data_IF_427598033809
#
_entry.id   IF_427598033809
#
_cell.length_a   1.000
_cell.length_b   1.000
_cell.length_c   1.000
_cell.angle_alpha   90.00
_cell.angle_beta   90.00
_cell.angle_gamma   90.00
#
_symmetry.space_group_name_H-M   'P 1'
#
loop_
_entity.id
_entity.type
_entity.pdbx_description
1 polymer ?
#
# COMPACT_ATOMS: atom_id res chain seq x y z
N UNK A 1 -14.12 -11.99 -12.33
CA UNK A 1 -14.10 -13.26 -11.20
C UNK A 1 -14.32 -14.85 -12.12
N UNK A 2 -13.72 -14.87 -13.64
CA UNK A 2 -13.32 -15.85 -14.08
C UNK A 2 -12.20 -16.71 -13.84
N UNK A 3 -11.62 -16.12 -12.85
CA UNK A 3 -9.84 -16.28 -12.56
C UNK A 3 -9.96 -16.29 -10.69
N UNK A 4 -8.75 -17.08 -10.36
CA UNK A 4 -8.04 -17.58 -8.83
C UNK A 4 -8.45 -15.94 -7.98
N UNK A 5 -8.77 -14.78 -8.38
CA UNK A 5 -9.30 -13.07 -7.65
C UNK A 5 -10.45 -13.91 -6.61
N UNK A 6 -9.80 -13.82 -5.66
CA UNK A 6 -10.71 -13.33 -4.49
C UNK A 6 -11.25 -11.60 -3.77
N UNK A 7 -12.60 -11.76 -4.34
CA UNK A 7 -12.86 -10.48 -3.89
C UNK A 7 -12.58 -9.18 -2.92
N UNK A 8 -12.26 -8.50 -3.00
CA UNK A 8 -12.10 -7.39 -1.83
C UNK A 8 -12.83 -5.98 -1.81
N UNK A 9 -13.41 -5.46 -1.33
CA UNK A 9 -14.12 -4.06 -0.88
C UNK A 9 -12.37 -3.22 -0.78
N UNK A 10 -12.34 -2.05 -1.31
CA UNK A 10 -11.74 -0.65 -0.54
C UNK A 10 -12.62 0.13 -0.26
N UNK A 11 -12.62 0.99 1.20
CA UNK A 11 -13.11 2.33 1.12
C UNK A 11 -13.17 2.36 2.73
N UNK A 12 -13.65 3.50 3.04
CA UNK A 12 -13.79 3.75 4.52
C UNK A 12 -14.05 3.18 5.21
N UNK A 13 -15.39 2.76 5.23
CA UNK A 13 -16.39 1.62 5.70
C UNK A 13 -15.85 0.40 5.85
N UNK A 14 -15.22 0.01 5.16
CA UNK A 14 -14.37 -1.23 5.34
C UNK A 14 -12.79 -1.35 6.21
N UNK A 15 -12.56 -2.39 6.58
CA UNK A 15 -10.94 -2.46 6.65
C UNK A 15 -9.78 -1.73 5.99
N UNK A 16 -8.86 -0.86 5.97
CA UNK A 16 -7.78 -0.20 5.43
C UNK A 16 -7.05 -1.52 4.82
N UNK A 17 -6.68 -1.15 3.54
CA UNK A 17 -5.95 -2.58 2.91
C UNK A 17 -4.73 -2.17 2.86
N UNK A 18 -3.65 -2.88 2.12
CA UNK A 18 -2.42 -2.41 1.98
C UNK A 18 -1.90 -3.27 0.46
N UNK A 19 -1.44 -2.11 -0.55
CA UNK A 19 -0.64 -2.63 -1.88
C UNK A 19 0.72 -3.15 -1.61
N UNK A 20 1.25 -4.15 -2.29
CA UNK A 20 2.61 -4.07 -2.69
C UNK A 20 2.99 -3.93 -4.00
N UNK A 21 3.91 -3.75 -4.22
CA UNK A 21 4.21 -3.30 -5.62
C UNK A 21 5.45 -4.30 -5.74
N UNK A 22 5.34 -4.67 -7.30
CA UNK A 22 6.69 -5.43 -7.78
C UNK A 22 6.51 -5.16 -8.90
N UNK A 23 8.28 -5.74 -9.60
CA UNK A 23 8.19 -5.70 -11.30
C UNK A 23 9.39 -5.66 -11.47
N UNK A 24 9.86 -5.92 -13.06
CA UNK A 24 11.29 -6.37 -13.57
C UNK A 24 11.42 -4.69 -13.69
N UNK A 25 12.91 -4.83 -13.91
CA UNK A 25 13.48 -3.59 -14.44
C UNK A 25 14.42 -3.73 -15.60
N UNK A 26 14.56 -2.80 -16.64
CA UNK A 26 16.19 -2.94 -17.16
C UNK A 26 17.28 -3.87 -17.04
N UNK A 27 17.32 -3.88 -15.48
CA UNK A 27 18.85 -4.15 -14.97
C UNK A 27 18.16 -5.61 -13.92
N UNK A 28 16.90 -5.85 -13.88
CA UNK A 28 16.97 -7.03 -13.23
C UNK A 28 15.16 -7.91 -13.52
N UNK A 29 15.77 -8.45 -14.57
CA UNK A 29 14.44 -9.22 -15.01
C UNK A 29 14.27 -10.29 -14.99
N UNK A 30 13.64 -10.96 -14.01
CA UNK A 30 13.15 -12.34 -13.59
C UNK A 30 11.96 -12.56 -13.41
N UNK A 31 11.06 -13.25 -14.05
CA UNK A 31 9.86 -13.88 -13.65
C UNK A 31 9.90 -14.43 -12.44
N UNK A 32 10.58 -15.58 -12.09
CA UNK A 32 10.18 -16.29 -11.01
C UNK A 32 10.82 -15.38 -9.52
N UNK A 33 11.73 -14.03 -9.97
CA UNK A 33 11.90 -13.33 -9.07
C UNK A 33 10.78 -12.40 -8.46
N UNK A 34 10.07 -11.95 -9.38
CA UNK A 34 8.77 -11.39 -9.29
C UNK A 34 7.79 -12.49 -8.45
N UNK A 35 7.64 -13.19 -9.04
CA UNK A 35 6.81 -14.72 -7.98
C UNK A 35 7.08 -14.51 -6.67
N UNK A 36 8.67 -14.75 -6.22
CA UNK A 36 8.76 -14.96 -4.95
C UNK A 36 8.03 -13.79 -4.05
N UNK A 37 8.78 -12.58 -4.59
CA UNK A 37 8.18 -11.16 -4.00
C UNK A 37 6.43 -10.85 -3.83
N UNK A 38 5.91 -11.51 -4.69
CA UNK A 38 4.33 -11.45 -4.75
C UNK A 38 4.12 -12.85 -4.19
N UNK A 39 4.52 -14.06 -4.11
CA UNK A 39 4.46 -14.56 -2.83
C UNK A 39 4.77 -14.02 -1.28
N UNK A 40 5.65 -13.64 -0.86
CA UNK A 40 5.92 -12.77 0.24
C UNK A 40 5.30 -11.99 0.59
N UNK A 41 4.46 -10.97 -0.32
CA UNK A 41 3.70 -10.23 -0.12
C UNK A 41 2.50 -10.79 0.66
N UNK A 42 2.03 -11.81 -0.28
CA UNK A 42 0.81 -12.63 0.25
C UNK A 42 0.74 -13.00 1.70
N UNK A 43 2.21 -13.89 1.79
CA UNK A 43 2.25 -14.59 2.73
C UNK A 43 2.03 -13.89 3.87
N UNK A 44 2.23 -12.04 4.35
CA UNK A 44 1.99 -11.51 5.48
C UNK A 44 0.78 -10.47 4.84
N UNK A 45 -0.11 -10.88 4.06
CA UNK A 45 -1.18 -10.19 3.85
C UNK A 45 -1.59 -8.94 3.11
N UNK A 46 -0.73 -8.95 1.85
CA UNK A 46 -1.12 -7.90 0.63
C UNK A 46 -2.56 -8.38 0.41
N UNK A 47 -3.14 -7.15 0.18
CA UNK A 47 -4.78 -7.63 -0.29
C UNK A 47 -4.58 -6.79 -1.85
N UNK A 48 -3.80 -6.46 -2.35
CA UNK A 48 -3.68 -6.60 -3.49
C UNK A 48 -2.00 -6.06 -4.29
N UNK A 49 -1.74 -6.37 -5.54
CA UNK A 49 -0.41 -6.41 -5.72
C UNK A 49 -0.39 -5.47 -7.32
N UNK A 50 0.73 -4.54 -7.54
CA UNK A 50 0.80 -3.91 -8.41
C UNK A 50 1.87 -4.55 -9.12
N UNK A 51 2.08 -3.97 -10.74
CA UNK A 51 2.89 -5.03 -11.96
C UNK A 51 3.12 -3.52 -11.69
N UNK A 52 4.64 -2.94 -11.75
CA UNK A 52 5.15 -1.70 -12.29
C UNK A 52 6.39 -2.28 -13.12
N UNK A 53 6.33 -3.49 -13.73
CA UNK A 53 7.57 -3.71 -14.87
C UNK A 53 7.86 -3.27 -15.70
N UNK A 54 9.08 -2.68 -16.01
CA UNK A 54 9.42 -1.61 -17.07
C UNK A 54 10.59 -2.19 -17.96
N UNK A 55 10.71 -3.69 -18.00
CA UNK A 55 11.90 -4.32 -18.72
C UNK A 55 11.71 -5.91 -19.30
N UNK A 56 11.98 -6.20 -19.73
CA UNK A 56 11.14 -7.96 -20.88
C UNK A 56 10.41 -7.99 -21.22
N UNK A 57 9.69 -9.05 -21.38
CA UNK A 57 8.20 -9.00 -22.14
C UNK A 57 7.26 -9.05 -21.27
N UNK A 58 7.10 -7.70 -21.30
CA UNK A 58 5.81 -7.14 -20.46
C UNK A 58 4.64 -7.80 -20.39
N UNK A 59 4.16 -8.74 -21.55
CA UNK A 59 2.79 -8.74 -21.65
C UNK A 59 3.06 -10.90 -20.82
N UNK A 60 4.25 -11.52 -21.80
CA UNK A 60 4.58 -12.44 -20.80
C UNK A 60 4.44 -12.46 -19.07
N UNK A 61 5.52 -11.77 -18.87
CA UNK A 61 5.40 -11.22 -17.29
C UNK A 61 4.10 -10.92 -16.24
N UNK A 62 3.61 -10.13 -17.02
CA UNK A 62 2.18 -10.09 -16.41
C UNK A 62 1.21 -11.15 -16.89
N UNK A 63 1.21 -11.78 -17.87
CA UNK A 63 0.20 -13.45 -17.82
C UNK A 63 0.37 -14.10 -16.90
N UNK A 64 2.15 -14.21 -16.34
CA UNK A 64 2.58 -15.34 -15.46
C UNK A 64 2.24 -14.70 -14.09
N UNK A 65 2.22 -13.40 -14.21
CA UNK A 65 1.57 -12.67 -12.58
C UNK A 65 0.77 -13.02 -11.99
N UNK A 66 -0.29 -12.38 -13.70
CA UNK A 66 -1.80 -12.86 -13.02
C UNK A 66 -2.28 -14.08 -12.71
N UNK A 67 -1.80 -15.57 -13.48
CA UNK A 67 -1.54 -16.69 -13.44
C UNK A 67 -1.70 -17.16 -11.54
N UNK A 68 -0.69 -16.46 -11.13
CA UNK A 68 -0.43 -16.90 -9.86
C UNK A 68 -0.87 -15.63 -8.66
N UNK A 69 -1.78 -14.87 -8.92
CA UNK A 69 -2.15 -13.15 -8.43
C UNK A 69 -3.67 -13.27 -7.74
N UNK A 70 -3.93 -14.38 -6.51
CA UNK A 70 -5.15 -14.32 -6.03
C UNK A 70 -6.28 -13.04 -5.75
N UNK A 71 -5.51 -12.13 -5.67
CA UNK A 71 -5.60 -10.47 -4.57
C UNK A 71 -5.90 -9.93 -6.26
N UNK A 72 -6.75 -8.96 -5.98
CA UNK A 72 -6.53 -7.52 -6.84
C UNK A 72 -6.02 -7.25 -7.67
N UNK A 73 -5.18 -7.25 -9.15
CA UNK A 73 -4.29 -6.66 -9.92
C UNK A 73 -4.18 -5.51 -10.26
N UNK A 74 -3.24 -4.72 -10.28
CA UNK A 74 -2.71 -2.94 -10.83
C UNK A 74 -1.88 -2.94 -11.68
N UNK A 75 -1.55 -2.31 -12.67
CA UNK A 75 -0.46 -1.82 -13.80
C UNK A 75 -0.54 -0.26 -13.85
N UNK A 76 0.70 0.41 -13.98
CA UNK A 76 0.88 1.57 -14.40
C UNK A 76 0.54 1.84 -16.63
N UNK A 77 -0.22 1.65 -17.00
CA UNK A 77 -0.63 1.59 -18.46
C UNK A 77 0.97 2.21 -18.97
N UNK A 78 1.12 3.43 -18.76
CA UNK A 78 1.80 4.39 -19.61
C UNK A 78 3.53 3.99 -19.33
N UNK A 79 3.43 2.53 -18.42
CA UNK A 79 4.73 2.25 -18.46
C UNK A 79 5.11 1.04 -19.49
N UNK A 80 4.36 0.56 -19.86
CA UNK A 80 4.63 -0.44 -20.85
C UNK A 80 4.37 0.25 -22.41
N UNK A 81 3.76 1.32 -22.14
CA UNK A 81 3.82 2.63 -23.58
C UNK A 81 5.22 2.83 -23.88
N UNK A 82 5.98 3.42 -22.67
CA UNK A 82 7.07 3.87 -22.77
C UNK A 82 8.06 2.91 -22.78
N UNK A 83 8.16 1.68 -23.24
CA UNK A 83 9.09 0.20 -23.45
C UNK A 83 9.22 0.27 -24.78
N UNK A 84 10.71 0.49 -25.27
CA UNK A 84 11.44 0.71 -26.46
C UNK A 84 10.92 1.69 -27.28
N UNK A 85 10.57 2.76 -26.65
CA UNK A 85 10.23 4.23 -26.94
C UNK A 85 10.73 5.31 -26.26
N UNK A 86 10.64 6.60 -27.34
CA UNK A 86 10.94 7.61 -26.79
C UNK A 86 9.79 8.27 -26.37
N UNK A 87 9.76 9.42 -25.34
CA UNK A 87 8.47 10.13 -24.82
C UNK A 87 7.63 10.69 -25.81
N UNK A 88 8.82 11.08 -27.20
CA UNK A 88 7.53 11.82 -27.96
C UNK A 88 7.68 10.97 -29.26
N UNK A 89 7.76 10.02 -28.71
CA UNK A 89 6.73 8.60 -29.83
C UNK A 89 5.62 8.40 -29.96
N UNK A 90 5.10 8.61 -28.42
CA UNK A 90 3.79 8.32 -27.33
C UNK A 90 2.61 9.39 -28.45
N UNK A 91 1.77 8.27 -28.69
CA UNK A 91 0.34 8.61 -29.32
C UNK A 91 -0.99 8.30 -28.23
N UNK A 92 -2.08 9.16 -28.78
CA UNK A 92 -2.67 8.68 -27.87
C UNK A 92 -3.60 7.67 -27.99
N UNK A 93 -3.54 6.59 -29.78
CA UNK A 93 -4.50 5.60 -29.72
C UNK A 93 -3.32 4.26 -29.13
N UNK A 94 -2.05 4.94 -28.89
CA UNK A 94 -1.15 3.37 -28.13
C UNK A 94 -1.36 3.28 -27.19
N UNK A 95 -1.57 4.59 -25.92
CA UNK A 95 -1.82 4.74 -24.42
C UNK A 95 -3.50 3.60 -24.88
N UNK A 96 -3.93 4.22 -25.69
CA UNK A 96 -5.93 3.45 -25.18
C UNK A 96 -5.61 1.89 -25.62
N UNK A 97 -4.84 1.51 -27.08
CA UNK A 97 -4.65 0.25 -27.24
C UNK A 97 -3.77 -0.33 -26.20
N UNK A 98 -3.13 -0.20 -25.59
CA UNK A 98 -2.21 -0.92 -24.38
C UNK A 98 -3.18 -0.86 -23.25
N UNK A 99 -3.96 0.16 -22.52
CA UNK A 99 -4.80 0.20 -21.50
C UNK A 99 -5.98 -0.92 -21.66
N UNK A 100 -6.38 -1.06 -22.95
CA UNK A 100 -7.72 -2.60 -23.68
C UNK A 100 -6.64 -3.76 -23.53
N UNK A 101 -5.74 -3.60 -24.07
CA UNK A 101 -4.93 -4.80 -23.83
C UNK A 101 -4.90 -5.30 -22.79
N UNK A 102 -4.26 -4.89 -21.59
CA UNK A 102 -3.88 -5.32 -20.25
C UNK A 102 -5.61 -5.19 -19.48
N UNK A 103 -6.66 -4.80 -19.92
CA UNK A 103 -7.75 -4.99 -19.36
C UNK A 103 -8.32 -6.25 -20.01
N UNK A 104 -8.19 -6.43 -21.01
CA UNK A 104 -8.33 -8.33 -21.31
C UNK A 104 -7.63 -9.35 -20.66
N UNK A 105 -6.12 -9.06 -20.61
CA UNK A 105 -5.26 -9.73 -19.71
C UNK A 105 -5.82 -10.11 -18.40
N UNK A 106 -6.87 -9.04 -17.81
CA UNK A 106 -7.73 -9.49 -16.72
C UNK A 106 -6.80 -8.12 -15.23
N UNK A 107 -6.28 -7.25 -15.58
CA UNK A 107 -5.76 -6.29 -14.61
C UNK A 107 -7.08 -5.56 -14.39
N UNK A 108 -7.03 -5.64 -13.25
CA UNK A 108 -8.11 -5.25 -11.74
C UNK A 108 -8.20 -3.73 -11.53
N UNK A 109 -7.13 -3.32 -11.98
CA UNK A 109 -7.33 -1.30 -11.71
C UNK A 109 -6.11 -0.78 -12.57
N UNK A 110 -6.29 0.55 -12.93
CA UNK A 110 -5.25 0.72 -13.59
C UNK A 110 -4.99 2.36 -12.58
N UNK A 111 -3.82 2.83 -12.49
CA UNK A 111 -3.10 4.44 -12.43
C UNK A 111 -3.04 4.81 -13.64
N UNK A 112 -4.02 5.68 -13.86
CA UNK A 112 -4.10 6.83 -14.61
C UNK A 112 -4.02 7.74 -14.50
N UNK A 113 -2.83 8.63 -15.35
CA UNK A 113 -2.13 9.79 -14.59
C UNK A 113 -2.70 11.09 -15.20
N UNK A 114 -4.59 11.20 -15.19
CA UNK A 114 -5.11 11.84 -16.08
C UNK A 114 -5.44 13.33 -15.16
N UNK A 115 -4.91 13.44 -13.90
CA UNK A 115 -5.15 14.77 -13.26
C UNK A 115 -3.72 16.02 -13.77
N UNK A 116 -2.75 15.53 -14.58
CA UNK A 116 -1.69 16.64 -14.33
C UNK A 116 -1.60 16.96 -15.68
N UNK A 117 -2.48 18.37 -15.63
CA UNK A 117 -2.82 19.43 -16.87
C UNK A 117 -1.36 20.19 -17.29
N UNK A 118 -1.49 20.51 -18.17
CA UNK A 118 -0.37 21.38 -18.81
C UNK A 118 -0.22 23.19 -18.39
N UNK A 119 -1.22 23.64 -17.27
CA UNK A 119 -1.35 24.50 -16.57
C UNK A 119 -0.56 24.30 -15.29
N UNK A 120 -0.39 22.97 -14.94
CA UNK A 120 0.13 22.86 -13.38
C UNK A 120 1.59 22.60 -13.61
N UNK A 121 2.19 22.71 -14.97
CA UNK A 121 3.83 22.71 -14.95
C UNK A 121 4.76 24.07 -14.35
N UNK A 122 3.91 25.07 -14.98
CA UNK A 122 4.81 26.26 -13.67
C UNK A 122 4.76 26.33 -12.52
N UNK A 123 3.93 25.60 -11.99
CA UNK A 123 3.88 25.32 -10.25
C UNK A 123 4.93 24.90 -9.58
N UNK A 124 5.67 24.00 -10.73
CA UNK A 124 6.75 22.65 -10.29
C UNK A 124 8.38 23.74 -9.94
N UNK A 125 8.23 25.45 -10.27
CA UNK A 125 8.81 25.75 -10.43
C UNK A 125 9.98 25.77 -8.83
N UNK A 126 9.67 26.33 -8.09
CA UNK A 126 9.69 26.26 -6.83
C UNK A 126 9.96 25.60 -6.12
N UNK A 127 9.34 23.43 -5.94
CA UNK A 127 9.93 22.46 -5.76
C UNK A 127 11.39 21.98 -5.63
N UNK A 128 11.39 21.36 -4.38
CA UNK A 128 12.80 20.99 -4.14
C UNK A 128 13.21 19.84 -4.86
N UNK A 129 12.22 18.59 -4.76
CA UNK A 129 11.97 17.31 -5.84
C UNK A 129 11.83 17.37 -6.97
N UNK A 130 11.22 18.52 -7.57
CA UNK A 130 10.51 18.17 -8.60
C UNK A 130 8.71 17.60 -8.74
N UNK A 131 9.07 16.73 -9.76
CA UNK A 131 7.58 15.81 -9.92
C UNK A 131 8.88 14.32 -9.98
N UNK A 132 8.26 13.67 -9.07
CA UNK A 132 8.66 12.10 -8.17
C UNK A 132 7.77 11.27 -8.99
N UNK A 133 6.95 11.36 -9.57
CA UNK A 133 5.83 10.58 -10.37
C UNK A 133 6.57 10.06 -11.20
N UNK A 134 7.21 8.63 -11.42
CA UNK A 134 7.80 8.16 -13.24
C UNK A 134 6.29 8.76 -13.85
N UNK A 135 5.43 8.33 -14.20
CA UNK A 135 4.02 8.17 -14.98
C UNK A 135 4.01 10.03 -15.22
N UNK A 136 3.73 10.71 -14.00
CA UNK A 136 3.35 12.55 -14.10
C UNK A 136 4.76 12.41 -14.82
N UNK A 137 5.97 12.21 -14.61
CA UNK A 137 7.14 12.97 -15.57
C UNK A 137 7.22 12.71 -16.60
N UNK A 138 6.88 11.58 -17.32
CA UNK A 138 6.77 10.90 -18.90
C UNK A 138 5.44 11.91 -19.28
N UNK A 139 4.92 11.70 -18.90
CA UNK A 139 3.47 13.10 -19.38
C UNK A 139 3.97 14.32 -18.98
N UNK A 140 4.41 15.18 -18.27
CA UNK A 140 4.63 16.28 -18.32
C UNK A 140 5.88 16.52 -19.71
N UNK A 141 6.84 15.96 -19.51
CA UNK A 141 7.81 16.23 -20.80
C UNK A 141 7.06 15.70 -22.00
N UNK A 142 6.29 14.61 -22.31
CA UNK A 142 5.46 14.93 -23.36
C UNK A 142 4.39 16.29 -24.00
N UNK A 143 3.85 16.65 -22.60
CA UNK A 143 3.01 17.65 -22.94
C UNK A 143 4.21 19.09 -23.77
N UNK A 144 5.44 19.17 -22.42
CA UNK A 144 6.37 20.17 -23.01
C UNK A 144 6.76 20.17 -24.51
N UNK A 145 7.08 18.73 -25.21
CA UNK A 145 7.33 18.59 -26.12
C UNK A 145 6.70 18.67 -27.19
N UNK A 146 5.72 18.40 -27.23
CA UNK A 146 4.20 18.24 -28.09
C UNK A 146 3.38 19.50 -28.07
N UNK A 147 3.64 20.47 -27.16
CA UNK A 147 3.03 21.97 -26.27
C UNK A 147 1.43 21.75 -26.98
N UNK A 148 0.80 20.31 -26.07
CA UNK A 148 -0.27 20.45 -25.93
C UNK A 148 -0.69 19.52 -24.98
N UNK A 149 -2.33 19.50 -24.51
CA UNK A 149 -2.67 18.90 -23.15
C UNK A 149 -2.19 17.34 -22.73
N UNK A 150 -2.39 16.89 -21.81
CA UNK A 150 -2.38 15.87 -21.31
C UNK A 150 -3.11 15.34 -21.89
N UNK A 151 -2.46 13.45 -22.83
CA UNK A 151 -3.54 12.91 -23.94
C UNK A 151 -4.70 12.14 -22.97
N UNK A 152 -3.98 11.66 -21.49
CA UNK A 152 -5.24 10.56 -21.08
C UNK A 152 -6.49 11.50 -20.14
N UNK A 153 -5.86 13.08 -20.58
CA UNK A 153 -7.00 14.32 -19.91
C UNK A 153 -8.10 14.39 -20.97
N UNK A 154 -7.33 14.09 -22.17
CA UNK A 154 -8.38 15.03 -23.09
C UNK A 154 -8.82 13.33 -23.74
N UNK A 155 -8.60 12.46 -23.91
CA UNK A 155 -9.31 10.64 -23.97
C UNK A 155 -9.76 10.22 -22.83
N UNK A 156 -10.15 10.74 -22.23
CA UNK A 156 -10.36 10.29 -20.62
C UNK A 156 -12.20 9.74 -20.36
N UNK A 157 -12.77 10.28 -21.68
CA UNK A 157 -13.84 9.56 -22.11
C UNK A 157 -13.81 8.07 -22.71
N UNK A 158 -13.00 7.67 -23.59
CA UNK A 158 -12.54 6.46 -24.09
C UNK A 158 -12.06 5.65 -22.92
N UNK A 159 -11.55 6.11 -22.17
CA UNK A 159 -10.97 5.42 -20.94
C UNK A 159 -11.88 4.64 -19.90
N UNK A 160 -13.08 6.01 -20.12
CA UNK A 160 -14.19 5.43 -19.47
C UNK A 160 -14.82 4.08 -19.79
N UNK A 161 -14.90 4.45 -21.51
CA UNK A 161 -15.43 3.25 -22.20
C UNK A 161 -15.08 1.91 -22.35
N UNK A 162 -13.22 1.78 -22.10
CA UNK A 162 -12.40 0.46 -21.79
C UNK A 162 -12.89 0.30 -20.24
N UNK A 163 -12.66 0.96 -19.35
CA UNK A 163 -12.78 0.73 -18.07
C UNK A 163 -14.34 0.28 -17.31
N UNK A 164 -14.96 0.08 -17.80
CA UNK A 164 -16.68 0.26 -17.75
C UNK A 164 -16.81 -1.18 -18.89
N UNK A 165 -16.71 -1.36 -20.28
CA UNK A 165 -16.34 -2.32 -20.52
C UNK A 165 -16.06 -3.45 -19.41
N UNK A 166 -15.09 -3.32 -19.25
CA UNK A 166 -13.98 -4.56 -18.34
C UNK A 166 -14.09 -4.96 -17.10
N UNK A 167 -14.71 -3.77 -16.62
CA UNK A 167 -15.11 -3.39 -15.02
C UNK A 167 -13.98 -3.08 -13.92
N UNK A 168 -12.99 -2.22 -15.21
CA UNK A 168 -11.36 -1.96 -14.45
C UNK A 168 -12.20 -0.68 -13.43
N UNK A 169 -11.03 -0.98 -12.70
CA UNK A 169 -11.02 0.34 -11.44
C UNK A 169 -9.96 1.60 -11.57
N UNK A 170 -10.36 2.70 -11.78
CA UNK A 170 -9.37 3.77 -12.21
C UNK A 170 -9.02 3.81 -10.69
N UNK A 171 -7.37 3.80 -10.52
CA UNK A 171 -6.68 4.36 -9.81
C UNK A 171 -6.11 5.83 -10.33
N UNK A 172 -7.19 6.93 -10.14
CA UNK A 172 -6.23 8.53 -10.76
C UNK A 172 -5.47 8.30 -9.94
N UNK A 173 -4.28 8.79 -10.53
CA UNK A 173 -3.07 9.04 -10.69
C UNK A 173 -2.37 10.42 -9.95
N UNK A 174 -1.58 10.34 -9.03
CA UNK A 174 -1.01 11.50 -8.32
C UNK A 174 0.44 12.35 -9.23
N UNK A 175 0.46 12.06 -10.42
CA UNK A 175 1.32 13.08 -11.28
C UNK A 175 2.40 14.03 -10.69
N UNK A 176 1.77 14.38 -9.71
CA UNK A 176 2.06 15.77 -8.71
C UNK A 176 2.70 15.84 -7.68
N UNK A 177 2.86 14.53 -6.94
CA UNK A 177 2.71 14.08 -5.61
C UNK A 177 4.34 15.36 -5.04
N UNK A 178 4.59 15.32 -4.21
CA UNK A 178 5.10 15.61 -3.31
C UNK A 178 6.49 14.53 -2.75
N UNK A 179 7.64 15.05 -3.28
CA UNK A 179 8.60 13.73 -3.31
C UNK A 179 9.51 14.32 -2.01
N UNK A 180 9.73 15.51 -1.67
CA UNK A 180 10.22 16.04 -0.45
C UNK A 180 9.36 16.62 0.58
N UNK A 181 9.46 16.54 2.04
CA UNK A 181 8.77 17.44 2.61
C UNK A 181 8.56 18.81 2.43
N UNK A 182 9.40 19.70 1.99
CA UNK A 182 9.22 20.47 1.53
C UNK A 182 8.59 21.18 -0.04
N UNK A 183 7.99 19.90 -0.33
CA UNK A 183 7.18 20.29 -1.31
C UNK A 183 5.45 19.81 -1.33
N UNK A 184 5.55 19.35 0.06
CA UNK A 184 4.02 18.64 0.87
C UNK A 184 3.23 19.85 1.06
N UNK A 185 1.83 19.37 0.33
CA UNK A 185 0.79 20.64 -0.01
C UNK A 185 0.63 21.56 -0.52
N UNK A 186 1.29 21.92 -1.56
CA UNK A 186 1.59 22.62 -2.47
C UNK A 186 0.69 23.15 -3.75
N UNK A 187 1.12 24.08 -4.59
CA UNK A 187 0.11 24.44 -5.36
C UNK A 187 0.08 23.52 -6.40
N UNK A 188 1.22 22.38 -7.15
CA UNK A 188 0.49 21.78 -7.88
C UNK A 188 0.40 20.39 -7.00
N UNK A 189 0.48 20.27 -6.08
CA UNK A 189 -0.37 18.81 -5.66
C UNK A 189 -1.90 19.40 -5.52
N UNK A 190 -2.11 20.07 -5.12
CA UNK A 190 -3.75 20.24 -5.08
C UNK A 190 -4.57 20.43 -6.38
N UNK A 191 -3.59 21.24 -7.02
CA UNK A 191 -3.99 21.60 -8.50
C UNK A 191 -4.64 20.37 -9.16
N UNK A 192 -3.59 19.45 -8.75
CA UNK A 192 -3.75 18.28 -9.89
C UNK A 192 -4.88 17.08 -8.52
N UNK A 193 -5.07 17.35 -7.48
CA UNK A 193 -6.24 17.16 -6.60
C UNK A 193 -7.22 17.41 -6.92
N UNK A 194 -7.85 18.85 -7.45
CA UNK A 194 -8.83 19.56 -7.64
C UNK A 194 -9.43 18.99 -9.34
N UNK A 195 -8.19 18.45 -9.85
CA UNK A 195 -8.59 17.78 -11.15
C UNK A 195 -9.01 16.38 -11.33
N UNK A 196 -8.49 16.04 -10.19
CA UNK A 196 -8.97 14.41 -9.85
C UNK A 196 -10.04 14.20 -9.63
N UNK A 197 -10.74 14.78 -8.79
CA UNK A 197 -12.53 15.37 -8.31
C UNK A 197 -13.03 15.55 -9.31
N UNK A 198 -12.67 16.40 -10.33
CA UNK A 198 -13.72 16.57 -11.98
C UNK A 198 -13.66 15.09 -12.19
N UNK A 199 -12.16 14.57 -12.34
CA UNK A 199 -12.18 13.22 -13.45
C UNK A 199 -12.89 11.67 -12.40
N UNK A 200 -13.24 12.11 -11.24
CA UNK A 200 -13.77 10.81 -10.27
C UNK A 200 -15.77 11.48 -10.68
N UNK A 201 -16.03 12.50 -10.43
CA UNK A 201 -17.18 12.52 -10.93
C UNK A 201 -17.55 12.39 -12.48
N UNK A 202 -16.71 12.72 -13.17
CA UNK A 202 -16.86 12.16 -15.20
C UNK A 202 -16.64 10.49 -14.92
N UNK A 203 -15.67 10.15 -14.76
CA UNK A 203 -15.97 8.05 -14.35
C UNK A 203 -16.93 7.55 -13.67
N UNK A 204 -17.41 8.45 -12.38
CA UNK A 204 -18.77 7.82 -12.07
C UNK A 204 -19.82 7.83 -12.74
N UNK A 205 -20.03 9.05 -13.57
CA UNK A 205 -21.66 9.30 -14.08
C UNK A 205 -21.23 8.22 -15.22
N UNK A 206 -20.21 7.90 -15.91
CA UNK A 206 -19.84 6.95 -16.72
C UNK A 206 -20.51 5.19 -16.63
N UNK A 207 -20.65 5.26 -14.44
CA UNK A 207 -20.39 3.86 -14.79
C UNK A 207 -19.26 3.48 -13.52
N UNK A 208 -18.56 3.71 -13.90
CA UNK A 208 -16.94 3.29 -13.93
C UNK A 208 -16.37 3.57 -12.00
N UNK A 209 -16.21 2.42 -11.78
CA UNK A 209 -15.45 2.42 -10.43
C UNK A 209 -13.76 3.29 -10.16
N UNK A 210 -14.05 4.33 -8.81
CA UNK A 210 -12.67 5.09 -9.39
C UNK A 210 -12.55 5.17 -7.51
N UNK A 211 -11.12 4.93 -7.37
CA UNK A 211 -10.27 5.37 -6.15
C UNK A 211 -9.55 6.52 -6.93
N UNK A 212 -8.63 7.35 -5.73
CA UNK A 212 -7.69 8.21 -5.82
C UNK A 212 -7.04 8.13 -5.18
N UNK A 213 -5.34 8.65 -6.19
CA UNK A 213 -4.28 8.21 -5.40
C UNK A 213 -3.86 9.26 -4.75
N UNK A 214 -3.03 9.51 -3.76
CA UNK A 214 -2.61 10.75 -2.79
C UNK A 214 -0.81 10.46 -2.17
N UNK A 215 -0.89 11.82 -1.73
CA UNK A 215 0.46 11.73 -1.44
C UNK A 215 1.86 11.06 -1.30
N UNK A 216 3.04 11.29 -1.16
CA UNK A 216 4.18 10.67 -0.63
C UNK A 216 5.28 11.02 0.44
N UNK A 217 5.60 12.11 0.49
CA UNK A 217 6.32 12.80 1.22
C UNK A 217 5.47 13.55 2.00
N UNK A 218 4.57 13.71 2.89
CA UNK A 218 3.81 14.44 4.07
C UNK A 218 4.33 14.37 4.98
N UNK A 219 4.48 15.90 5.88
CA UNK A 219 5.26 15.90 7.07
C UNK A 219 3.64 15.58 8.18
N UNK A 220 4.47 15.02 9.49
CA UNK A 220 3.03 14.11 10.23
C UNK A 220 1.84 16.15 10.00
N UNK A 221 1.89 16.89 10.54
CA UNK A 221 1.10 17.70 10.60
C UNK A 221 -0.52 18.35 9.54
N UNK A 222 0.57 17.74 8.23
CA UNK A 222 -0.23 18.13 7.65
C UNK A 222 -1.15 16.76 6.96
N UNK A 223 -0.87 15.77 7.46
CA UNK A 223 -1.62 14.22 6.83
C UNK A 223 -3.14 14.31 6.99
N UNK A 224 -3.46 14.84 8.33
CA UNK A 224 -4.89 15.22 8.23
C UNK A 224 -5.70 15.82 7.42
N UNK A 225 -5.21 17.51 7.13
CA UNK A 225 -5.68 18.21 5.92
C UNK A 225 -5.75 17.46 4.64
N UNK A 226 -4.82 16.83 3.98
CA UNK A 226 -4.56 15.73 2.81
C UNK A 226 -5.49 14.72 3.04
N UNK A 227 -5.84 14.34 3.83
CA UNK A 227 -7.32 13.52 3.93
C UNK A 227 -8.54 14.00 4.17
N UNK A 228 -8.94 15.18 4.63
CA UNK A 228 -10.45 16.03 4.76
C UNK A 228 -10.21 16.55 3.13
N UNK A 229 -9.16 17.17 2.57
CA UNK A 229 -9.36 18.00 1.33
C UNK A 229 -9.69 16.74 0.25
N UNK A 230 -9.04 15.72 0.47
CA UNK A 230 -9.34 14.90 -0.72
C UNK A 230 -10.95 13.91 -0.64
N UNK A 231 -11.53 14.05 0.51
CA UNK A 231 -12.55 13.45 0.62
C UNK A 231 -13.83 14.84 0.52
N UNK A 232 -13.48 15.74 0.39
CA UNK A 232 -14.16 16.86 0.03
C UNK A 232 -14.05 17.09 -1.48
N UNK A 233 -13.07 17.11 -2.27
CA UNK A 233 -12.70 16.96 -3.25
C UNK A 233 -13.57 16.00 -4.50
N UNK A 234 -12.75 15.01 -4.00
CA UNK A 234 -13.51 13.57 -4.81
C UNK A 234 -14.73 12.98 -4.20
N UNK A 235 -15.55 13.65 -3.48
CA UNK A 235 -17.15 13.62 -2.97
C UNK A 235 -16.74 12.09 -2.48
N UNK A 236 -16.12 11.73 -1.17
CA UNK A 236 -15.63 10.64 -0.98
C UNK A 236 -15.26 9.16 -1.40
N UNK A 237 -14.61 9.77 -2.87
CA UNK A 237 -14.06 8.22 -3.64
C UNK A 237 -13.06 7.37 -2.35
N UNK A 238 -12.56 6.35 -2.46
CA UNK A 238 -11.32 5.60 -1.33
C UNK A 238 -10.36 6.66 -1.81
N UNK A 239 -9.04 7.01 -0.85
CA UNK A 239 -8.23 7.24 -1.22
C UNK A 239 -6.88 6.47 -1.07
N UNK A 240 -6.21 6.14 -2.24
CA UNK A 240 -5.16 5.39 -2.17
C UNK A 240 -3.76 6.13 -1.78
N UNK A 241 -3.09 6.05 -0.93
CA UNK A 241 -1.65 7.00 -0.30
C UNK A 241 -0.62 6.19 -0.57
N UNK A 242 0.50 6.81 -0.76
CA UNK A 242 2.19 6.18 -0.55
C UNK A 242 2.98 6.21 0.73
N UNK A 243 2.32 5.53 1.33
CA UNK A 243 3.18 6.16 2.94
C UNK A 243 1.68 6.66 3.56
N UNK A 244 2.01 7.98 3.89
CA UNK A 244 2.99 9.08 3.15
C UNK A 244 4.54 8.95 4.45
N UNK A 245 5.47 9.17 3.64
CA UNK A 245 6.99 9.28 4.27
C UNK A 245 6.33 10.50 5.48
N UNK A 246 7.37 10.78 6.71
CA UNK A 246 7.14 12.02 7.84
C UNK A 246 8.42 12.73 7.66
N UNK A 247 9.06 11.99 7.26
CA UNK A 247 10.67 12.64 7.36
C UNK A 247 11.49 12.03 6.42
N UNK A 248 12.06 12.62 5.39
CA UNK A 248 13.49 12.22 4.40
C UNK A 248 14.59 11.83 4.63
N UNK A 249 14.73 12.05 6.16
CA UNK A 249 16.61 12.02 7.01
C UNK A 249 16.66 10.15 6.98
N UNK A 250 15.86 9.48 6.99
CA UNK A 250 15.88 8.42 7.27
C UNK A 250 16.19 6.89 6.08
N UNK A 251 16.72 7.65 4.68
CA UNK A 251 16.63 6.30 3.72
C UNK A 251 17.42 4.61 4.32
N UNK A 252 16.81 3.83 3.85
CA UNK A 252 17.03 2.25 4.20
C UNK A 252 15.95 1.94 5.44
N UNK A 253 14.96 3.19 5.88
CA UNK A 253 13.94 2.72 7.08
C UNK A 253 13.09 3.64 6.55
N UNK A 254 12.72 3.26 5.29
CA UNK A 254 11.25 4.55 4.63
C UNK A 254 9.66 3.81 5.40
N UNK A 255 10.40 2.06 5.02
CA UNK A 255 8.74 1.53 5.58
C UNK A 255 8.69 1.74 6.88
N UNK A 256 9.32 2.74 8.05
CA UNK A 256 9.18 2.94 9.19
C UNK A 256 8.58 4.72 9.06
N UNK A 257 9.03 5.26 8.29
CA UNK A 257 8.81 6.49 8.20
C UNK A 257 7.58 6.66 7.24
N UNK A 258 7.05 5.88 6.69
CA UNK A 258 5.81 6.00 5.98
C UNK A 258 4.62 5.32 6.57
N UNK A 259 5.19 3.90 7.73
CA UNK A 259 4.05 3.46 8.51
C UNK A 259 3.79 4.06 9.79
N UNK A 260 4.49 5.39 10.17
CA UNK A 260 3.80 6.53 10.79
C UNK A 260 2.93 7.01 9.78
N UNK A 261 3.52 7.67 8.80
CA UNK A 261 2.36 8.57 8.16
C UNK A 261 0.81 7.79 7.47
N UNK A 262 1.22 6.38 7.07
CA UNK A 262 0.45 5.49 6.87
C UNK A 262 -0.72 5.30 7.79
N UNK A 263 -0.50 5.03 9.07
CA UNK A 263 -1.45 5.11 10.03
C UNK A 263 -2.49 6.00 10.30
N UNK A 264 -1.22 7.33 10.45
CA UNK A 264 -2.15 8.86 10.62
C UNK A 264 -2.97 8.86 9.20
N UNK A 265 -3.37 8.62 8.17
CA UNK A 265 -4.10 8.53 6.86
C UNK A 265 -4.63 7.91 7.02
N UNK A 266 -4.83 6.73 7.16
CA UNK A 266 -5.67 5.45 7.00
C UNK A 266 -6.54 5.92 8.38
N UNK A 267 -6.12 6.36 9.28
CA UNK A 267 -6.97 6.73 10.69
C UNK A 267 -8.15 8.23 10.23
N UNK A 268 -7.33 9.16 9.40
CA UNK A 268 -8.36 10.19 8.92
C UNK A 268 -8.89 10.14 7.73
N UNK A 269 -8.63 9.51 6.79
CA UNK A 269 -9.37 8.73 5.85
C UNK A 269 -9.11 7.86 4.49
N UNK A 270 -7.62 7.50 4.37
CA UNK A 270 -6.82 6.68 3.57
C UNK A 270 -7.93 5.07 3.97
N UNK A 271 -7.72 4.45 2.49
CA UNK A 271 -8.71 3.01 2.65
C UNK A 271 -8.02 1.86 1.94
N UNK A 272 -6.72 2.96 1.72
CA UNK A 272 -5.92 2.09 0.74
C UNK A 272 -3.93 2.39 1.11
N UNK A 273 -3.12 1.85 1.53
CA UNK A 273 -2.04 2.15 1.70
C UNK A 273 -0.74 1.46 0.48
N UNK A 274 -0.02 1.99 -0.31
CA UNK A 274 0.83 1.64 -0.79
C UNK A 274 2.12 1.64 0.02
N UNK A 275 2.49 0.35 0.29
CA UNK A 275 3.72 0.07 1.25
C UNK A 275 4.46 0.76 0.42
N UNK A 276 5.90 0.71 1.80
CA UNK A 276 7.10 1.62 0.88
C UNK A 276 7.97 0.15 1.58
N UNK A 277 8.90 -0.03 0.70
CA UNK A 277 10.11 -0.71 1.24
C UNK A 277 11.07 -0.47 2.09
N UNK A 278 12.17 -0.86 2.43
CA UNK A 278 13.51 -0.28 3.42
C UNK A 278 14.70 0.30 2.17
N UNK A 279 14.32 -0.44 0.99
CA UNK A 279 15.00 0.43 0.01
C UNK A 279 14.40 1.49 -0.78
N UNK A 280 13.17 1.55 -0.66
CA UNK A 280 12.77 3.44 -1.01
C UNK A 280 14.11 4.01 -1.25
N UNK A 281 14.17 5.03 -2.10
CA UNK A 281 15.12 5.60 -2.57
C UNK A 281 16.81 5.22 -2.99
N UNK A 282 16.65 4.25 -2.71
CA UNK A 282 18.22 2.98 -2.75
C UNK A 282 18.00 2.13 -3.70
N UNK A 283 17.22 1.58 -3.87
CA UNK A 283 17.02 0.34 -5.26
C UNK A 283 15.76 0.10 -5.37
N UNK A 284 15.88 -1.26 -6.23
CA UNK A 284 14.85 -2.83 -6.41
C UNK A 284 14.75 -3.80 -5.32
N UNK A 285 14.00 -3.70 -4.42
CA UNK A 285 13.56 -4.61 -3.49
C UNK A 285 13.45 -6.00 -3.74
N UNK A 286 14.34 -6.90 -2.87
CA UNK A 286 14.29 -8.07 -2.44
C UNK A 286 12.93 -8.59 -2.41
N UNK A 287 12.66 -10.14 -1.79
CA UNK A 287 11.87 -10.62 -1.09
C UNK A 287 11.80 -10.00 0.00
N UNK A 288 12.72 -10.15 0.90
CA UNK A 288 12.46 -9.67 2.20
C UNK A 288 12.39 -8.12 2.65
N UNK A 289 12.73 -7.35 1.26
CA UNK A 289 12.69 -5.87 2.00
C UNK A 289 11.07 -6.01 1.04
N UNK A 290 10.33 -6.80 0.29
CA UNK A 290 9.21 -6.69 0.02
C UNK A 290 8.13 -7.09 1.50
N UNK A 291 8.46 -8.60 1.61
CA UNK A 291 8.07 -8.45 3.66
C UNK A 291 7.99 -7.39 4.02
N UNK A 292 9.22 -6.89 4.34
CA UNK A 292 9.22 -6.02 5.57
C UNK A 292 8.27 -4.53 5.28
N UNK A 293 8.05 -4.18 4.21
CA UNK A 293 7.01 -3.23 3.74
C UNK A 293 5.90 -3.31 3.42
N UNK A 294 5.36 -4.72 3.49
CA UNK A 294 4.39 -5.10 3.76
C UNK A 294 3.73 -5.15 4.96
N UNK A 295 4.68 -6.12 5.85
CA UNK A 295 4.39 -5.78 7.69
C UNK A 295 4.44 -4.65 8.14
N UNK A 296 5.19 -3.38 7.91
CA UNK A 296 4.80 -2.05 8.37
C UNK A 296 3.87 -1.21 8.13
N UNK A 297 3.28 -1.57 6.71
CA UNK A 297 2.17 -1.41 6.34
C UNK A 297 0.49 -2.02 6.54
N UNK A 298 0.94 -3.17 7.04
CA UNK A 298 0.01 -3.61 7.96
C UNK A 298 -0.28 -3.67 9.46
N UNK A 299 1.03 -3.70 10.07
CA UNK A 299 0.77 -2.53 11.27
C UNK A 299 -0.04 -0.98 11.42
N UNK A 300 0.72 -0.46 10.39
CA UNK A 300 -0.25 0.74 10.16
C UNK A 300 -1.48 0.75 10.10
N UNK A 301 -2.24 -0.04 8.93
CA UNK A 301 -3.43 -0.13 8.22
C UNK A 301 -4.36 -0.42 9.44
N UNK A 302 -3.83 -2.05 10.67
CA UNK A 302 -4.33 -2.45 11.85
C UNK A 302 -4.53 -1.13 12.51
N UNK A 303 -3.44 -1.05 13.27
CA UNK A 303 -3.66 0.29 14.17
C UNK A 303 -4.64 1.15 13.72
N UNK A 304 -4.67 1.78 12.72
CA UNK A 304 -5.39 3.03 12.37
C UNK A 304 -6.91 1.94 12.65
N UNK A 305 -7.47 1.28 12.26
CA UNK A 305 -8.65 0.28 11.92
C UNK A 305 -8.95 0.40 13.65
N UNK A 306 -8.04 -0.17 14.48
CA UNK A 306 -8.58 -0.28 16.10
C UNK A 306 -8.63 1.35 16.31
N UNK A 307 -8.00 2.28 15.90
CA UNK A 307 -8.33 3.67 15.98
C UNK A 307 -9.65 4.44 15.77
N UNK A 308 -10.20 3.44 15.01
CA UNK A 308 -11.02 4.11 14.04
C UNK A 308 -12.36 2.81 14.72
N UNK A 309 -12.14 2.19 15.88
CA UNK A 309 -12.92 1.16 16.47
C UNK A 309 -13.57 0.28 15.47
N UNK A 310 -13.18 -0.43 14.90
CA UNK A 310 -13.54 -1.77 13.87
C UNK A 310 -13.53 -2.86 14.80
N UNK A 311 -14.11 -3.13 15.54
CA UNK A 311 -14.59 -4.39 16.22
C UNK A 311 -13.98 -5.84 15.77
N UNK A 312 -13.66 -6.12 14.82
CA UNK A 312 -12.83 -7.34 14.03
C UNK A 312 -11.71 -7.04 14.57
N UNK A 313 -10.73 -5.32 14.06
CA UNK A 313 -9.55 -5.43 14.82
C UNK A 313 -9.20 -5.66 16.30
N UNK A 314 -9.85 -4.74 16.76
CA UNK A 314 -9.79 -4.87 18.47
C UNK A 314 -10.06 -6.55 18.89
N UNK A 315 -10.76 -7.07 18.59
CA UNK A 315 -10.82 -8.86 19.03
C UNK A 315 -9.69 -9.36 18.24
N UNK A 316 -8.77 -9.08 17.24
CA UNK A 316 -7.62 -9.92 17.11
C UNK A 316 -6.61 -9.56 18.16
N UNK A 317 -6.33 -8.37 18.46
CA UNK A 317 -5.22 -7.93 19.62
C UNK A 317 -5.58 -8.81 20.35
N UNK A 318 -7.00 -8.41 21.30
CA UNK A 318 -7.27 -8.45 22.72
C UNK A 318 -7.30 -10.80 22.82
N UNK A 319 -7.61 -10.91 21.62
CA UNK A 319 -7.16 -12.57 21.41
C UNK A 319 -5.53 -12.84 21.37
N UNK A 320 -4.54 -12.65 20.66
CA UNK A 320 -3.52 -12.45 21.21
C UNK A 320 -2.92 -12.21 22.30
N UNK A 321 -3.36 -11.17 22.93
CA UNK A 321 -2.72 -10.31 24.43
C UNK A 321 -3.43 -11.79 25.19
N UNK A 322 -4.73 -12.54 25.13
CA UNK A 322 -4.95 -13.63 26.12
C UNK A 322 -4.56 -14.29 25.94
N UNK A 323 -3.43 -15.11 24.73
CA UNK A 323 -2.78 -15.78 24.60
C UNK A 323 -1.56 -15.83 24.85
N UNK A 324 -0.75 -14.45 24.93
CA UNK A 324 0.04 -13.74 25.71
C UNK A 324 0.19 -13.95 27.45
N UNK A 325 -1.33 -13.43 27.41
CA UNK A 325 -1.21 -13.24 29.11
C UNK A 325 -1.36 -14.90 30.06
N UNK A 326 -1.65 -15.90 29.04
CA UNK A 326 -1.31 -16.98 29.71
C UNK A 326 -0.42 -17.58 29.51
N UNK A 327 0.63 -17.39 28.29
CA UNK A 327 2.01 -17.70 27.94
C UNK A 327 1.54 -18.95 27.03
N UNK A 328 0.81 -19.37 26.31
CA UNK A 328 0.07 -19.47 25.06
C UNK A 328 1.14 -19.27 24.04
N UNK A 329 2.55 -19.94 23.97
CA UNK A 329 3.59 -19.56 22.80
C UNK A 329 2.76 -20.40 21.45
N UNK A 330 1.93 -20.97 21.60
CA UNK A 330 1.19 -21.88 20.32
C UNK A 330 0.28 -21.03 19.58
N UNK A 331 -0.55 -20.46 20.32
CA UNK A 331 -1.50 -19.26 19.77
C UNK A 331 -1.09 -18.08 19.50
N UNK A 332 -0.43 -18.01 20.11
CA UNK A 332 0.43 -16.24 20.24
C UNK A 332 1.28 -16.22 19.21
N UNK A 333 1.85 -17.03 18.75
CA UNK A 333 2.85 -17.19 17.53
C UNK A 333 2.05 -17.61 16.54
N UNK A 334 1.00 -18.14 16.07
CA UNK A 334 0.53 -18.54 14.84
C UNK A 334 -0.80 -17.28 14.90
N UNK A 335 -1.23 -16.81 15.85
CA UNK A 335 -2.06 -15.59 15.30
C UNK A 335 -1.49 -14.02 15.02
N UNK A 336 -0.14 -14.44 15.16
CA UNK A 336 0.88 -13.02 14.98
C UNK A 336 0.64 -12.95 13.26
N UNK A 337 0.93 -11.00 12.61
CA UNK A 337 0.72 -11.01 11.54
C UNK A 337 1.90 -11.85 10.77
N UNK A 338 2.72 -11.49 11.49
CA UNK A 338 4.13 -12.58 10.57
C UNK A 338 4.49 -14.08 11.64
N UNK A 339 3.52 -14.83 11.20
CA UNK A 339 3.56 -16.03 12.37
C UNK A 339 5.49 -16.46 11.88
N UNK A 340 6.04 -16.80 11.05
CA UNK A 340 7.20 -17.37 10.43
C UNK A 340 8.21 -16.24 11.34
N UNK A 341 8.23 -14.92 11.13
CA UNK A 341 9.26 -14.42 12.02
C UNK A 341 9.44 -14.17 13.47
N UNK A 342 7.71 -14.28 14.02
CA UNK A 342 7.52 -14.46 15.45
C UNK A 342 8.06 -15.94 15.88
N UNK A 343 7.96 -17.00 15.40
CA UNK A 343 8.40 -18.37 15.49
C UNK A 343 9.99 -18.63 15.45
N UNK A 344 10.55 -17.82 14.19
CA UNK A 344 11.85 -18.19 14.19
C UNK A 344 12.69 -17.29 16.12
N UNK A 345 11.90 -16.03 15.76
CA UNK A 345 12.61 -15.18 16.97
C UNK A 345 12.30 -15.77 18.16
N UNK A 346 11.51 -16.70 18.48
CA UNK A 346 10.80 -17.21 19.71
C UNK A 346 11.72 -18.63 19.91
N UNK A 347 12.55 -18.52 18.56
CA UNK A 347 13.46 -20.18 18.48
C UNK A 347 14.53 -19.86 19.54
N UNK A 348 15.13 -18.75 18.60
CA UNK A 348 16.48 -18.13 19.03
C UNK A 348 16.37 -17.57 20.37
N UNK A 349 15.11 -17.35 20.99
CA UNK A 349 15.25 -16.85 22.33
C UNK A 349 15.44 -18.02 23.29
N UNK A 350 14.02 -19.37 22.64
CA UNK A 350 14.03 -20.71 23.21
C UNK A 350 15.97 -20.92 23.85
N UNK A 351 16.67 -21.27 22.25
CA UNK A 351 18.50 -21.52 22.27
C UNK A 351 18.73 -20.83 23.50
N UNK A 352 18.66 -19.56 23.14
CA UNK A 352 19.90 -18.74 24.53
C UNK A 352 19.80 -19.32 25.52
N UNK A 353 18.32 -19.54 25.77
CA UNK A 353 17.61 -20.08 27.45
C UNK A 353 18.05 -21.80 27.60
N UNK A 354 18.59 -22.31 26.99
CA UNK A 354 18.74 -23.76 26.47
C UNK A 354 17.79 -24.38 26.79
N UNK A 355 16.35 -24.00 26.55
CA UNK A 355 15.20 -25.04 27.05
C UNK A 355 14.69 -26.23 25.47
N UNK A 356 14.53 -26.94 25.75
CA UNK A 356 14.41 -27.67 24.55
C UNK A 356 12.31 -27.85 24.67
N UNK A 357 11.55 -26.95 25.67
CA UNK A 357 10.53 -27.30 25.55
C UNK A 357 9.46 -25.98 25.60
N UNK A 358 9.73 -25.89 23.81
CA UNK A 358 9.33 -24.78 23.08
C UNK A 358 7.96 -23.82 23.51
N UNK A 359 6.80 -24.82 23.68
CA UNK A 359 5.40 -24.62 23.62
C UNK A 359 5.15 -24.57 25.00
N UNK A 360 5.90 -25.12 25.93
CA UNK A 360 5.21 -25.04 27.11
C UNK A 360 6.31 -24.36 28.52
N UNK A 361 7.10 -23.51 27.88
CA UNK A 361 7.84 -22.08 28.87
C UNK A 361 6.93 -21.49 29.15
N UNK A 362 6.87 -21.87 30.59
CA UNK A 362 6.63 -20.54 30.86
C UNK A 362 7.19 -18.92 31.15
N UNK A 363 8.13 -18.25 30.82
CA UNK A 363 8.36 -17.47 30.38
C UNK A 363 9.45 -17.19 29.35
N UNK A 364 9.86 -15.82 28.93
CA UNK A 364 10.66 -15.91 27.82
C UNK A 364 12.39 -15.12 28.48
N UNK A 365 13.81 -14.95 27.40
CA UNK A 365 14.53 -14.54 27.77
C UNK A 365 14.68 -13.35 28.18
N UNK A 366 13.69 -12.52 28.12
CA UNK A 366 13.81 -10.92 28.79
C UNK A 366 13.76 -10.86 30.04
N UNK A 367 12.92 -11.33 30.91
CA UNK A 367 12.73 -11.37 32.21
C UNK A 367 13.27 -12.31 33.09
N UNK A 368 13.67 -13.63 32.25
CA UNK A 368 13.52 -14.94 33.36
C UNK A 368 12.48 -15.68 33.93
N UNK A 369 12.87 -16.75 34.63
CA UNK A 369 11.64 -17.18 35.26
C UNK A 369 11.15 -16.59 36.54
N UNK A 370 12.26 -16.20 37.36
CA UNK A 370 11.49 -15.15 38.46
C UNK A 370 10.93 -14.21 38.58
N UNK A 371 11.24 -13.33 37.32
CA UNK A 371 10.60 -11.93 37.37
C UNK A 371 9.98 -11.90 36.02
N UNK A 372 8.88 -12.96 35.48
CA UNK A 372 8.48 -12.89 34.34
C UNK A 372 7.08 -12.16 34.75
N UNK A 373 6.53 -11.20 34.49
CA UNK A 373 5.54 -10.29 35.00
C UNK A 373 4.09 -10.61 34.63
N UNK A 374 4.17 -11.68 33.67
CA UNK A 374 2.75 -12.43 32.77
C UNK A 374 2.32 -13.51 33.75
N UNK A 375 3.92 -14.24 34.48
CA UNK A 375 3.79 -15.57 34.92
C UNK A 375 3.18 -15.42 36.62
N UNK A 376 3.87 -13.81 37.33
CA UNK A 376 3.41 -13.48 38.44
C UNK A 376 2.12 -12.83 38.49
N UNK A 377 1.53 -12.11 37.59
CA UNK A 377 0.47 -11.86 37.07
C UNK A 377 -0.95 -13.20 37.26
N UNK A 378 -0.22 -14.12 36.36
CA UNK A 378 -1.38 -15.50 36.56
C UNK A 378 -1.53 -15.74 38.17
N UNK A 379 -0.39 -15.73 39.01
CA UNK A 379 -0.44 -15.92 40.56
C UNK A 379 -1.29 -14.87 41.24
N UNK A 380 -1.41 -13.90 40.78
CA UNK A 380 -1.68 -12.65 41.64
C UNK A 380 -3.31 -13.23 40.91
N UNK A 381 -3.78 -13.11 39.65
CA UNK A 381 -5.01 -12.87 39.39
C UNK A 381 -6.10 -14.35 39.99
N UNK A 382 -5.09 -15.56 40.19
CA UNK A 382 -5.28 -16.72 41.01
C UNK A 382 -5.76 -16.43 42.37
N UNK A 383 -4.86 -15.68 43.17
CA UNK A 383 -5.47 -15.52 45.09
C UNK A 383 -6.37 -14.27 44.73
N UNK A 384 -6.54 -13.17 43.87
CA UNK A 384 -7.89 -12.32 43.37
C UNK A 384 -9.33 -13.01 43.38
N UNK A 385 -9.04 -14.00 42.35
CA UNK A 385 -10.55 -14.33 42.34
C UNK A 385 -10.93 -15.79 43.47
N UNK A 386 -10.04 -16.20 43.86
CA UNK A 386 -10.18 -16.56 45.38
C UNK A 386 -10.15 -16.52 46.36
N UNK A 387 -10.15 -15.22 46.76
CA UNK A 387 -10.59 -14.58 47.91
C UNK A 387 -12.18 -13.80 47.67
N UNK A 388 -12.73 -13.08 46.00
CA UNK A 388 -13.53 -13.13 45.63
C UNK A 388 -14.98 -13.93 45.76
N UNK A 389 -14.69 -14.95 45.57
CA UNK A 389 -15.52 -16.47 45.71
C UNK A 389 -15.62 -16.92 47.28
N UNK A 390 -14.72 -16.37 47.86
CA UNK A 390 -14.76 -16.62 49.56
C UNK A 390 -16.32 -16.02 49.77
N UNK A 391 -17.16 -16.63 50.90
CA UNK A 391 -18.37 -16.22 51.32
C UNK A 391 -17.63 -14.71 52.38
N UNK A 392 -18.40 -14.14 51.96
CA UNK A 392 -18.50 -13.29 53.26
C UNK A 392 -18.94 -13.49 54.08
N UNK A 393 -18.26 -13.55 55.71
CA UNK A 393 -18.37 -14.55 56.81
C UNK A 393 -19.39 -13.93 57.23
#
# INVERSE_FOLDING_TARGET
LQSNLRPAGIGRALRTKVNANIGTSSVRCSVQSEIEKMEAALAVGADAIMDLSTGGDLDAIRAELLAHCPVPFGTVPIYQVIEGRQVEDITPALILRTVEKQARQGVDFFTIHAGLLREHLPLLAGRVAGIVSRGGALLAKWMLHHNRQNPMYEMFDELCDVMAEYDVCFSLGDGLRPGAIADATDAAQLAELRTLGELTQRAQERGCQVMVEGPGHVPFHQIQHNMELQQEICRGAPFYVLGPLVTDIAPGYDHITSAIGGCAAAFYGASFLCYVTPREHLGLPNADDVRAGVVAAKIAAHAADIARGLKEADTLDRNLSVARANLDWQTHLATALDPQTADRMHREACQEMGTTERRSADYCSMCGQHWCSMRINKEVRQVIRQRAEAPIG
#
